data_IF_128310385621
#
_entry.id   IF_128310385621
#
_cell.length_a   1.000
_cell.length_b   1.000
_cell.length_c   1.000
_cell.angle_alpha   90.00
_cell.angle_beta   90.00
_cell.angle_gamma   90.00
#
_symmetry.space_group_name_H-M   'P 1'
#
loop_
_entity.id
_entity.type
_entity.pdbx_description
1 polymer ?
#
# COMPACT_ATOMS: atom_id res chain seq x y z
N UNK A 1 -27.10 43.04 34.18
CA UNK A 1 -26.17 41.98 32.83
C UNK A 1 -25.49 40.91 33.60
N UNK A 2 -25.92 39.98 33.15
CA UNK A 2 -25.64 38.48 33.20
C UNK A 2 -23.67 38.27 32.70
N UNK A 3 -23.11 37.59 33.79
CA UNK A 3 -21.41 37.63 33.65
C UNK A 3 -21.67 36.31 32.74
N UNK A 4 -21.05 35.69 31.99
CA UNK A 4 -21.17 34.10 31.31
C UNK A 4 -19.90 33.75 31.96
N UNK A 5 -20.05 32.62 32.41
CA UNK A 5 -19.41 31.72 33.21
C UNK A 5 -18.53 30.74 32.47
N UNK A 6 -17.64 31.24 31.71
CA UNK A 6 -17.21 30.64 30.25
C UNK A 6 -15.75 29.10 31.40
N UNK A 7 -15.99 28.46 30.51
CA UNK A 7 -14.96 27.25 30.75
C UNK A 7 -13.30 27.28 30.45
N UNK A 8 -12.55 27.79 30.80
CA UNK A 8 -11.25 27.94 29.92
C UNK A 8 -10.47 26.66 29.87
N UNK A 9 -11.05 25.50 30.64
CA UNK A 9 -10.58 24.19 29.95
C UNK A 9 -10.93 23.90 28.86
N UNK A 10 -11.95 24.71 28.29
CA UNK A 10 -13.05 23.76 27.43
C UNK A 10 -12.61 24.56 26.09
N UNK A 11 -12.35 25.72 26.59
CA UNK A 11 -11.47 26.77 25.52
C UNK A 11 -10.49 26.53 25.39
N UNK A 12 -9.22 25.75 26.41
CA UNK A 12 -7.75 25.44 25.75
C UNK A 12 -8.02 23.62 25.12
N UNK A 13 -8.80 23.22 25.25
CA UNK A 13 -9.08 21.96 24.89
C UNK A 13 -9.73 21.85 22.91
N UNK A 14 -10.50 22.86 23.11
CA UNK A 14 -11.09 22.94 21.57
C UNK A 14 -9.72 23.69 20.95
N UNK A 15 -9.02 24.80 21.54
CA UNK A 15 -7.57 25.22 20.52
C UNK A 15 -6.72 24.00 20.01
N UNK A 16 -6.69 23.39 21.38
CA UNK A 16 -5.69 22.46 21.39
C UNK A 16 -6.01 21.07 19.77
N UNK A 17 -6.90 20.61 19.92
CA UNK A 17 -8.03 20.01 19.02
C UNK A 17 -7.75 20.61 17.36
N UNK A 18 -7.94 22.27 17.19
CA UNK A 18 -8.31 22.85 16.12
C UNK A 18 -6.89 22.61 15.44
N UNK A 19 -5.54 23.08 16.47
CA UNK A 19 -4.17 22.87 16.10
C UNK A 19 -3.71 21.15 15.69
N UNK A 20 -4.57 20.36 16.24
CA UNK A 20 -4.27 18.93 15.99
C UNK A 20 -4.78 18.54 14.70
N UNK A 21 -6.02 19.23 14.09
CA UNK A 21 -6.65 19.28 12.77
C UNK A 21 -5.96 20.05 11.68
N UNK A 22 -5.58 20.96 11.85
CA UNK A 22 -4.57 21.71 11.59
C UNK A 22 -3.35 21.23 10.65
N UNK A 23 -2.60 20.73 11.53
CA UNK A 23 -1.57 19.73 11.51
C UNK A 23 -1.77 18.12 10.74
N UNK A 24 -2.61 17.79 10.61
CA UNK A 24 -3.33 16.37 9.95
C UNK A 24 -3.97 17.05 8.81
N UNK A 25 -4.32 18.55 8.38
CA UNK A 25 -4.40 19.03 7.14
C UNK A 25 -3.15 19.33 5.93
N UNK A 26 -2.24 19.91 6.88
CA UNK A 26 -0.63 19.95 6.86
C UNK A 26 0.08 18.78 6.09
N UNK A 27 -0.45 17.60 7.18
CA UNK A 27 0.49 16.29 6.51
C UNK A 27 -0.06 15.75 5.33
N UNK A 28 -1.75 16.00 5.32
CA UNK A 28 -2.18 15.26 4.22
C UNK A 28 -1.88 15.91 2.77
N UNK A 29 -1.51 17.41 3.03
CA UNK A 29 -1.24 17.97 1.53
C UNK A 29 0.28 17.81 1.19
N UNK A 30 1.43 17.82 2.50
CA UNK A 30 2.76 17.87 2.57
C UNK A 30 2.90 16.15 2.02
N UNK A 31 1.87 15.02 2.36
CA UNK A 31 2.59 13.72 2.13
C UNK A 31 1.69 13.15 1.50
N UNK A 32 0.77 13.60 1.16
CA UNK A 32 -0.71 12.84 -0.02
C UNK A 32 -1.42 12.03 0.67
N UNK A 33 -0.81 11.33 1.54
CA UNK A 33 -1.47 9.80 2.42
C UNK A 33 -1.11 10.52 3.91
N UNK A 34 -1.57 10.05 5.09
CA UNK A 34 -1.89 9.66 6.43
C UNK A 34 -0.58 8.58 6.67
N UNK A 35 -0.29 8.65 8.02
CA UNK A 35 0.39 7.76 8.75
C UNK A 35 -0.27 6.05 8.61
N UNK A 36 -1.33 6.58 9.29
CA UNK A 36 -2.05 5.11 9.09
C UNK A 36 -2.53 5.13 8.11
N UNK A 37 -2.99 5.24 6.77
CA UNK A 37 -3.12 4.76 5.57
C UNK A 37 -1.70 3.85 5.32
N UNK A 38 -0.83 4.62 4.69
CA UNK A 38 0.75 4.07 4.71
C UNK A 38 1.17 2.86 5.58
N UNK A 39 0.30 2.92 6.87
CA UNK A 39 0.81 1.70 7.84
C UNK A 39 -0.36 0.47 7.32
N UNK A 40 -1.06 1.11 7.05
CA UNK A 40 -2.40 -0.14 6.19
C UNK A 40 -1.73 -0.62 4.72
N UNK A 41 -1.13 0.43 3.88
CA UNK A 41 -0.49 -0.14 2.35
C UNK A 41 0.82 -0.65 2.40
N UNK A 42 1.00 -0.63 3.63
CA UNK A 42 2.85 -1.49 3.85
C UNK A 42 2.28 -2.59 4.73
N UNK A 43 1.49 -3.07 5.63
CA UNK A 43 0.74 -4.21 5.97
C UNK A 43 -0.01 -5.10 4.95
N UNK A 44 -0.82 -4.70 3.96
CA UNK A 44 -1.71 -4.93 2.85
C UNK A 44 0.08 -5.79 2.03
N UNK A 45 1.04 -4.64 1.46
CA UNK A 45 1.97 -4.89 0.36
C UNK A 45 2.66 -6.58 1.63
N UNK A 46 3.33 -6.76 2.37
CA UNK A 46 3.68 -7.81 3.18
C UNK A 46 3.08 -8.64 3.51
N UNK A 47 1.55 -9.13 3.80
CA UNK A 47 0.54 -9.79 3.19
C UNK A 47 0.46 -10.52 2.12
N UNK A 48 0.52 -9.56 0.78
CA UNK A 48 0.80 -10.23 -0.75
C UNK A 48 2.85 -10.61 -0.74
N UNK A 49 3.19 -10.47 -0.15
CA UNK A 49 4.41 -10.49 -0.46
C UNK A 49 4.94 -12.10 0.05
N UNK A 50 4.13 -11.96 1.52
CA UNK A 50 4.36 -13.40 1.60
C UNK A 50 3.41 -14.63 1.41
N UNK A 51 2.53 -14.24 0.86
CA UNK A 51 1.76 -15.53 -0.19
C UNK A 51 2.14 -15.28 -1.64
N UNK A 52 2.79 -14.48 -2.19
CA UNK A 52 3.85 -14.91 -3.46
C UNK A 52 4.69 -15.20 -2.89
N UNK A 53 5.68 -14.92 -2.05
CA UNK A 53 6.77 -16.13 -1.20
C UNK A 53 6.27 -17.49 -1.45
N UNK A 54 4.96 -17.91 -0.54
CA UNK A 54 4.71 -18.85 -0.21
C UNK A 54 3.83 -19.97 -1.65
N UNK A 55 3.40 -19.23 -2.39
CA UNK A 55 3.65 -19.57 -3.93
C UNK A 55 4.40 -19.44 -4.79
N UNK A 56 5.79 -19.22 -4.45
CA UNK A 56 6.71 -19.20 -5.28
C UNK A 56 7.01 -20.92 -5.62
N UNK A 57 6.80 -21.55 -6.95
CA UNK A 57 7.63 -22.23 -7.25
C UNK A 57 8.83 -22.16 -7.56
N UNK A 58 9.89 -22.73 -7.16
CA UNK A 58 11.70 -22.32 -7.46
C UNK A 58 11.86 -23.36 -8.61
N UNK A 59 12.15 -22.91 -9.41
CA UNK A 59 12.63 -23.55 -11.12
C UNK A 59 13.83 -24.61 -10.40
N UNK A 60 13.91 -25.04 -9.39
CA UNK A 60 14.77 -26.18 -9.05
C UNK A 60 14.48 -27.55 -8.77
N UNK A 61 13.07 -27.96 -9.78
CA UNK A 61 12.97 -29.38 -10.40
C UNK A 61 13.27 -29.58 -11.87
N UNK A 62 14.12 -30.62 -12.39
CA UNK A 62 14.92 -30.19 -13.53
C UNK A 62 13.55 -31.31 -14.12
N UNK A 63 12.26 -31.15 -14.78
CA UNK A 63 11.18 -32.28 -14.48
C UNK A 63 10.11 -31.42 -15.98
N UNK A 64 9.81 -29.94 -15.38
CA UNK A 64 8.64 -29.82 -16.24
C UNK A 64 8.71 -27.96 -17.00
N UNK A 65 9.14 -28.89 -18.47
CA UNK A 65 9.36 -28.05 -19.43
C UNK A 65 7.45 -27.60 -19.56
N UNK A 66 7.66 -25.98 -19.18
CA UNK A 66 6.70 -25.28 -19.91
C UNK A 66 5.85 -25.00 -20.79
N UNK A 67 4.64 -25.87 -20.90
CA UNK A 67 3.98 -26.55 -22.18
C UNK A 67 3.66 -25.46 -23.26
N UNK A 68 4.64 -24.44 -23.76
CA UNK A 68 4.28 -23.25 -24.63
C UNK A 68 5.26 -23.07 -25.80
N UNK A 69 6.59 -24.14 -25.25
CA UNK A 69 7.30 -23.94 -26.66
C UNK A 69 7.15 -25.23 -27.18
N UNK A 70 6.30 -25.17 -28.47
CA UNK A 70 6.96 -26.13 -29.76
C UNK A 70 7.80 -25.77 -30.59
N UNK A 71 8.89 -25.45 -30.55
CA UNK A 71 9.36 -25.55 -31.21
C UNK A 71 10.07 -26.04 -32.60
N UNK A 72 8.78 -27.00 -33.01
CA UNK A 72 8.80 -28.06 -34.07
C UNK A 72 8.15 -27.43 -35.28
N UNK A 73 7.63 -26.60 -35.74
CA UNK A 73 7.14 -25.61 -36.52
C UNK A 73 8.34 -25.50 -37.53
N UNK A 74 9.44 -25.65 -37.54
CA UNK A 74 10.53 -25.53 -38.38
C UNK A 74 10.24 -26.56 -39.40
N UNK A 75 9.04 -26.10 -40.49
CA UNK A 75 8.79 -26.90 -41.97
C UNK A 75 10.22 -26.95 -42.81
N UNK A 76 10.66 -27.86 -43.22
CA UNK A 76 12.59 -28.33 -43.83
C UNK A 76 12.17 -27.71 -45.02
N UNK A 77 10.96 -27.48 -45.77
CA UNK A 77 10.36 -27.25 -46.79
C UNK A 77 11.00 -25.82 -47.59
N UNK A 78 12.01 -25.00 -47.14
CA UNK A 78 12.13 -24.04 -47.25
C UNK A 78 13.53 -24.38 -48.59
N UNK A 79 13.09 -24.38 -49.49
CA UNK A 79 14.07 -24.05 -50.91
C UNK A 79 15.19 -24.62 -51.41
N UNK A 80 15.39 -25.53 -52.03
CA UNK A 80 15.52 -25.46 -53.47
C UNK A 80 15.20 -26.68 -54.20
#
# INVERSE_FOLDING_TARGET
>A
MTAEIINLNKVRKAKERAEKERRAEENRIRHGRTKAEREQDEALRARDGAALDGARIDDAEPGYKRSGETEDDLDPGSVS
#
